data_IF_959294030561
#
_entry.id   IF_959294030561
#
_cell.length_a   1.000
_cell.length_b   1.000
_cell.length_c   1.000
_cell.angle_alpha   90.00
_cell.angle_beta   90.00
_cell.angle_gamma   90.00
#
_symmetry.space_group_name_H-M   'P 1'
#
loop_
_entity.id
_entity.type
_entity.pdbx_description
1 polymer ?
#
# COMPACT_ATOMS: atom_id res chain seq x y z
N UNK A 1 59.32 77.90 -9.47
CA UNK A 1 58.03 77.87 -9.44
C UNK A 1 57.53 76.44 -8.91
N UNK A 2 56.57 76.28 -8.19
CA UNK A 2 56.00 75.46 -7.00
C UNK A 2 55.49 74.38 -8.08
N UNK A 3 56.06 72.45 -7.54
CA UNK A 3 55.28 72.08 -7.57
C UNK A 3 54.01 71.57 -6.54
N UNK A 4 52.63 71.50 -7.40
CA UNK A 4 52.01 70.59 -5.90
C UNK A 4 51.59 69.10 -5.97
N UNK A 5 51.67 68.80 -4.74
CA UNK A 5 51.37 67.45 -4.15
C UNK A 5 50.23 66.45 -4.80
N UNK A 6 50.28 65.48 -5.31
CA UNK A 6 48.96 64.36 -5.31
C UNK A 6 48.87 63.63 -4.32
N UNK A 7 48.10 63.89 -3.54
CA UNK A 7 47.80 62.92 -2.74
C UNK A 7 47.10 61.71 -3.27
N UNK A 8 47.63 60.77 -2.77
CA UNK A 8 47.24 59.12 -3.79
C UNK A 8 45.94 58.98 -2.08
N UNK A 9 44.65 58.96 -2.34
CA UNK A 9 43.79 58.49 -1.39
C UNK A 9 43.45 57.03 -2.18
N UNK A 10 44.00 55.76 -0.81
CA UNK A 10 43.54 54.39 -1.25
C UNK A 10 42.14 54.06 0.04
N UNK A 11 41.44 53.80 -1.21
CA UNK A 11 40.12 53.57 -0.80
C UNK A 11 40.72 51.58 -0.24
N UNK A 12 40.24 51.35 0.70
CA UNK A 12 40.24 49.89 1.35
C UNK A 12 38.37 49.82 1.18
N UNK A 13 38.38 48.61 -0.02
CA UNK A 13 37.50 47.75 0.25
C UNK A 13 36.88 45.87 1.12
N UNK A 14 36.35 47.11 2.49
CA UNK A 14 36.29 45.50 3.02
C UNK A 14 35.29 44.66 2.17
N UNK A 15 35.12 43.78 2.26
CA UNK A 15 34.29 42.61 1.71
C UNK A 15 33.43 42.41 2.80
N UNK A 16 32.56 42.41 2.93
CA UNK A 16 31.50 41.78 3.84
C UNK A 16 31.19 40.30 3.51
N UNK A 17 32.05 39.25 4.00
CA UNK A 17 31.58 37.82 3.54
C UNK A 17 30.10 37.26 4.49
N UNK A 18 29.27 37.91 3.91
CA UNK A 18 27.98 37.02 4.72
C UNK A 18 27.89 35.74 4.54
N UNK A 19 28.58 34.84 5.45
CA UNK A 19 28.36 33.53 6.05
C UNK A 19 26.58 33.17 5.78
N UNK A 20 26.20 32.54 4.90
CA UNK A 20 24.59 32.20 4.78
C UNK A 20 24.98 30.65 5.91
N UNK A 21 24.32 30.85 6.96
CA UNK A 21 24.63 29.57 7.92
C UNK A 21 22.99 28.95 7.28
N UNK A 22 23.52 27.97 6.86
CA UNK A 22 22.22 26.92 6.24
C UNK A 22 21.48 26.33 7.99
N UNK A 23 20.67 26.68 8.17
CA UNK A 23 19.78 26.92 9.40
C UNK A 23 19.68 25.21 8.96
N UNK A 24 20.08 24.31 10.08
CA UNK A 24 19.57 23.01 10.20
C UNK A 24 18.24 22.69 10.72
N UNK A 25 16.83 22.35 9.59
CA UNK A 25 15.99 22.65 10.65
C UNK A 25 16.11 21.56 11.58
N UNK A 26 15.27 22.07 12.47
CA UNK A 26 15.47 21.04 13.74
C UNK A 26 15.10 19.78 13.29
N UNK A 27 15.83 18.90 13.61
CA UNK A 27 15.31 17.26 13.69
C UNK A 27 14.53 16.80 14.39
N UNK A 28 13.43 17.03 14.39
CA UNK A 28 11.95 16.37 15.58
C UNK A 28 12.39 14.81 15.77
N UNK A 29 13.12 14.40 17.04
CA UNK A 29 12.86 13.26 17.00
C UNK A 29 11.82 12.41 18.04
N UNK A 30 10.70 12.17 17.05
CA UNK A 30 9.45 12.08 17.51
C UNK A 30 10.16 10.92 18.85
N UNK A 31 9.94 10.81 19.86
CA UNK A 31 9.65 9.61 20.89
C UNK A 31 8.47 8.34 20.50
N UNK A 32 8.99 7.49 19.76
CA UNK A 32 8.14 6.57 19.71
C UNK A 32 6.93 5.95 20.83
N UNK A 33 5.73 5.96 20.92
CA UNK A 33 5.24 4.83 21.86
C UNK A 33 5.45 4.16 22.33
N UNK A 34 5.23 4.20 23.85
CA UNK A 34 5.32 3.15 24.60
C UNK A 34 4.23 1.58 24.70
N UNK A 35 2.79 2.43 23.62
CA UNK A 35 2.45 1.24 23.42
C UNK A 35 0.91 1.74 23.44
N UNK A 36 -0.34 0.99 22.65
CA UNK A 36 -1.21 1.29 23.00
C UNK A 36 -2.60 0.59 22.72
N UNK A 37 -4.17 0.96 22.60
CA UNK A 37 -4.90 -0.17 22.39
C UNK A 37 -5.21 0.71 21.00
N UNK A 38 -5.70 0.26 19.83
CA UNK A 38 -6.17 0.60 18.86
C UNK A 38 -7.89 -0.19 18.11
N UNK A 39 -8.59 0.80 18.32
CA UNK A 39 -9.91 -0.18 17.13
C UNK A 39 -9.71 0.94 15.69
N UNK A 40 -9.38 -0.54 15.10
CA UNK A 40 -9.46 -0.36 13.65
C UNK A 40 -10.96 -0.62 12.74
N UNK A 41 -11.51 1.03 13.11
CA UNK A 41 -12.67 1.01 12.10
C UNK A 41 -12.31 0.98 11.02
N UNK A 42 -12.88 0.20 9.69
CA UNK A 42 -12.90 0.33 8.58
C UNK A 42 -14.52 0.34 7.67
N UNK A 43 -15.54 0.60 8.66
CA UNK A 43 -16.79 1.01 8.40
C UNK A 43 -16.53 2.38 7.42
N UNK A 44 -17.23 2.05 6.48
CA UNK A 44 -17.60 3.80 5.52
C UNK A 44 -19.37 3.88 5.62
N UNK A 45 -19.84 3.17 6.50
CA UNK A 45 -21.41 2.77 6.71
C UNK A 45 -21.82 2.28 7.25
N UNK A 46 -23.17 1.41 6.92
CA UNK A 46 -23.96 0.48 7.48
C UNK A 46 -23.70 -1.01 6.86
N UNK A 47 -22.48 -0.97 6.07
CA UNK A 47 -22.04 -2.36 5.79
C UNK A 47 -21.62 -3.20 6.64
N UNK A 48 -22.22 -4.65 6.22
CA UNK A 48 -21.44 -5.63 6.94
C UNK A 48 -20.47 -5.68 7.33
N UNK A 49 -19.73 -5.73 8.07
CA UNK A 49 -17.90 -5.80 8.90
C UNK A 49 -17.39 -6.45 7.36
N UNK A 50 -17.59 -7.51 7.09
CA UNK A 50 -17.00 -8.24 6.17
C UNK A 50 -16.56 -7.70 4.84
N UNK A 51 -17.25 -6.54 4.43
CA UNK A 51 -17.28 -5.83 3.10
C UNK A 51 -16.86 -4.73 4.06
N UNK A 52 -16.01 -4.23 4.56
CA UNK A 52 -15.71 -2.93 5.25
C UNK A 52 -15.10 -2.17 3.81
N UNK A 53 -15.47 -0.82 3.95
CA UNK A 53 -15.49 0.02 2.58
C UNK A 53 -14.07 0.74 2.95
N UNK A 54 -13.26 0.64 3.85
CA UNK A 54 -12.39 1.32 4.34
C UNK A 54 -11.31 0.34 4.52
N UNK A 55 -9.77 0.85 3.67
CA UNK A 55 -8.52 0.26 4.67
C UNK A 55 -7.99 1.09 5.81
N UNK A 56 -7.42 0.14 6.78
CA UNK A 56 -7.36 1.12 8.09
C UNK A 56 -5.91 0.95 7.70
N UNK A 57 -4.72 2.18 8.31
CA UNK A 57 -3.15 1.77 8.17
C UNK A 57 -3.13 2.62 9.90
N UNK A 58 -2.18 1.96 10.25
CA UNK A 58 -1.58 1.81 11.56
C UNK A 58 -0.26 2.14 11.70
N UNK A 59 0.02 3.61 12.31
CA UNK A 59 1.13 3.65 13.26
C UNK A 59 1.44 3.46 14.76
N UNK A 60 2.63 2.65 14.22
CA UNK A 60 2.43 2.25 16.21
C UNK A 60 3.32 2.97 16.66
N UNK A 61 4.25 3.83 16.45
CA UNK A 61 4.59 4.76 16.78
C UNK A 61 4.71 6.07 17.45
N UNK A 62 3.30 6.33 16.79
CA UNK A 62 2.51 7.79 16.96
C UNK A 62 0.90 7.48 17.41
N UNK A 63 0.60 5.84 17.69
CA UNK A 63 -0.61 5.90 18.18
C UNK A 63 -1.72 5.91 16.89
N UNK A 64 -1.41 5.90 16.08
CA UNK A 64 -2.55 6.76 14.76
C UNK A 64 -3.06 5.71 13.88
N UNK A 65 -4.17 5.92 13.47
CA UNK A 65 -4.98 4.95 12.50
C UNK A 65 -5.74 6.02 11.54
N UNK A 66 -5.32 5.48 10.04
CA UNK A 66 -5.51 6.21 9.14
C UNK A 66 -6.86 5.43 8.18
N UNK A 67 -7.98 6.10 7.43
CA UNK A 67 -8.56 5.27 6.82
C UNK A 67 -8.33 5.77 5.10
N UNK A 68 -8.35 4.95 4.68
CA UNK A 68 -8.84 5.22 2.91
C UNK A 68 -10.06 4.05 2.24
N UNK A 69 -10.61 5.08 1.31
CA UNK A 69 -11.96 4.17 0.82
C UNK A 69 -11.23 3.00 -0.42
N UNK A 70 -11.36 1.87 0.17
CA UNK A 70 -11.32 0.99 -1.25
C UNK A 70 -11.26 1.07 -2.21
N UNK A 71 -12.34 1.61 -2.64
CA UNK A 71 -13.19 1.86 -3.82
C UNK A 71 -12.47 3.46 -4.60
N UNK A 72 -11.83 4.31 -3.64
CA UNK A 72 -11.24 5.15 -3.96
C UNK A 72 -10.15 5.70 -4.95
N UNK A 73 -9.53 4.72 -5.47
CA UNK A 73 -8.73 4.30 -5.88
C UNK A 73 -8.34 2.81 -7.15
N UNK A 74 -7.74 3.17 -7.93
CA UNK A 74 -8.03 2.20 -9.22
C UNK A 74 -6.46 1.96 -9.26
N UNK A 75 -5.43 2.84 -9.77
CA UNK A 75 -4.14 2.21 -10.19
C UNK A 75 -3.06 2.96 -8.67
N UNK A 76 -1.91 1.96 -8.23
CA UNK A 76 -1.01 2.99 -7.40
C UNK A 76 0.66 2.95 -8.59
N UNK A 77 0.47 4.02 -8.37
CA UNK A 77 2.24 4.24 -9.31
C UNK A 77 3.66 3.84 -8.37
N UNK A 78 4.32 2.95 -8.55
CA UNK A 78 5.33 2.97 -7.91
C UNK A 78 6.66 4.24 -7.60
N UNK A 79 6.84 4.59 -6.31
CA UNK A 79 7.55 5.83 -6.52
C UNK A 79 9.09 5.69 -6.62
N UNK A 80 9.82 4.35 -6.24
CA UNK A 80 11.01 4.07 -6.06
C UNK A 80 11.81 4.24 -7.28
N UNK A 81 12.70 3.26 -7.70
CA UNK A 81 13.21 3.60 -8.96
C UNK A 81 12.88 2.60 -10.26
N UNK A 82 11.77 1.67 -9.85
CA UNK A 82 11.74 1.09 -11.29
C UNK A 82 10.48 1.76 -11.00
N UNK A 83 9.77 1.85 -12.99
CA UNK A 83 8.60 2.05 -13.47
C UNK A 83 7.82 0.79 -12.96
N UNK A 84 6.80 0.66 -12.18
CA UNK A 84 6.40 -0.15 -12.07
C UNK A 84 4.55 0.18 -11.50
N UNK A 85 3.32 -0.26 -11.94
CA UNK A 85 2.34 0.15 -11.81
C UNK A 85 1.38 -1.13 -11.40
N UNK A 86 0.87 -1.16 -9.88
CA UNK A 86 -0.14 -2.10 -9.70
C UNK A 86 -1.79 -1.42 -9.76
N UNK A 87 -2.55 -2.58 -9.78
CA UNK A 87 -4.00 -2.47 -9.70
C UNK A 87 -4.56 -3.08 -8.73
N UNK A 88 -5.95 -2.43 -8.22
CA UNK A 88 -6.42 -2.29 -6.84
C UNK A 88 -6.92 -3.72 -6.47
N UNK A 89 -6.16 -4.41 -5.96
CA UNK A 89 -6.52 -5.69 -5.04
C UNK A 89 -7.39 -5.78 -3.95
N UNK A 90 -7.67 -4.50 -3.09
CA UNK A 90 -8.51 -4.40 -2.70
C UNK A 90 -10.45 -4.52 -2.64
N UNK A 91 -10.73 -4.10 -3.78
CA UNK A 91 -11.43 -4.29 -5.15
C UNK A 91 -11.55 -5.38 -5.72
N UNK A 92 -10.55 -6.63 -5.72
CA UNK A 92 -10.20 -7.68 -6.68
C UNK A 92 -10.25 -7.11 -7.83
N UNK A 93 -10.02 -5.90 -8.05
CA UNK A 93 -9.74 -5.91 -9.81
C UNK A 93 -8.70 -6.38 -10.69
N UNK A 94 -9.47 -6.74 -11.96
CA UNK A 94 -8.44 -7.59 -12.61
C UNK A 94 -8.46 -7.22 -14.19
N UNK A 95 -7.02 -7.74 -14.59
CA UNK A 95 -7.05 -6.57 -15.89
C UNK A 95 -6.33 -7.97 -16.98
N UNK A 96 -6.75 -7.29 -18.00
CA UNK A 96 -5.63 -7.96 -19.50
C UNK A 96 -4.87 -7.19 -20.25
N UNK A 97 -4.15 -7.71 -20.87
CA UNK A 97 -2.92 -6.72 -21.44
C UNK A 97 -3.01 -6.98 -22.69
N UNK A 98 -3.71 -6.27 -23.69
CA UNK A 98 -4.01 -6.75 -25.44
C UNK A 98 -2.42 -6.40 -25.78
N UNK A 99 -2.58 -7.08 -27.11
CA UNK A 99 -0.84 -6.77 -28.30
C UNK A 99 -0.78 -5.30 -28.62
N UNK A 100 -2.22 -4.37 -28.47
CA UNK A 100 -2.07 -3.37 -28.98
C UNK A 100 -1.46 -2.07 -28.10
N UNK A 101 -1.00 -1.44 -28.72
CA UNK A 101 -0.51 0.07 -27.84
C UNK A 101 -0.94 1.06 -28.37
N UNK A 102 -2.33 1.43 -28.85
CA UNK A 102 -3.02 2.72 -28.90
C UNK A 102 -4.40 2.69 -28.68
N UNK A 103 -4.85 3.17 -28.00
CA UNK A 103 -5.90 3.41 -27.43
C UNK A 103 -7.31 2.95 -27.93
N UNK A 104 -6.76 4.10 -29.02
CA UNK A 104 -8.65 4.60 -30.00
C UNK A 104 -8.64 3.18 -30.92
N UNK A 105 -7.61 2.03 -31.00
CA UNK A 105 -7.54 1.03 -31.98
C UNK A 105 -8.37 0.05 -30.81
N UNK A 106 -8.96 0.03 -29.60
CA UNK A 106 -9.45 -1.03 -28.80
C UNK A 106 -11.13 -0.44 -28.50
N UNK A 107 -11.68 -1.34 -28.40
CA UNK A 107 -13.25 -0.84 -28.73
C UNK A 107 -14.07 -2.09 -27.57
N UNK A 108 -14.85 -2.57 -28.02
CA UNK A 108 -15.83 -3.16 -27.67
C UNK A 108 -15.82 -4.48 -27.85
N UNK A 109 -15.35 -4.95 -29.00
CA UNK A 109 -14.76 -6.22 -29.85
C UNK A 109 -13.63 -6.73 -28.85
N UNK A 110 -12.77 -5.67 -28.25
CA UNK A 110 -11.89 -6.23 -27.45
C UNK A 110 -11.97 -6.37 -25.83
N UNK A 111 -13.56 -7.05 -25.67
CA UNK A 111 -13.88 -7.19 -24.21
C UNK A 111 -14.76 -8.24 -24.57
N UNK A 112 -14.90 -8.88 -25.95
CA UNK A 112 -16.22 -9.77 -25.94
C UNK A 112 -14.92 -11.13 -25.61
N UNK A 113 -15.94 -11.72 -24.56
CA UNK A 113 -15.06 -13.25 -24.31
C UNK A 113 -14.63 -13.10 -22.97
N UNK A 114 -14.02 -12.08 -22.62
CA UNK A 114 -13.61 -11.73 -21.70
C UNK A 114 -13.79 -11.77 -20.34
N UNK A 115 -12.83 -12.81 -19.45
CA UNK A 115 -13.79 -13.08 -17.98
C UNK A 115 -12.26 -12.42 -16.87
N UNK A 116 -12.75 -10.96 -16.66
CA UNK A 116 -11.92 -10.37 -15.67
C UNK A 116 -12.61 -10.31 -14.22
N UNK A 117 -12.85 -11.21 -13.89
CA UNK A 117 -13.15 -11.65 -12.22
C UNK A 117 -12.66 -13.14 -11.45
N UNK A 118 -12.86 -12.86 -10.15
CA UNK A 118 -12.11 -13.98 -9.83
C UNK A 118 -13.28 -14.53 -9.02
N UNK A 119 -13.57 -16.08 -8.76
CA UNK A 119 -14.29 -16.74 -8.59
C UNK A 119 -14.04 -17.48 -7.04
N UNK A 120 -15.17 -17.11 -6.02
CA UNK A 120 -15.26 -17.51 -5.20
C UNK A 120 -15.84 -18.91 -4.92
N UNK A 121 -16.13 -19.35 -5.59
CA UNK A 121 -16.58 -21.28 -5.67
C UNK A 121 -15.89 -22.12 -5.96
N UNK A 122 -15.16 -21.74 -6.93
CA UNK A 122 -14.64 -22.25 -7.91
C UNK A 122 -12.82 -21.54 -8.23
N UNK A 123 -12.54 -21.06 -7.48
CA UNK A 123 -11.05 -20.27 -7.61
C UNK A 123 -10.03 -21.92 -8.78
N UNK A 124 -9.05 -20.44 -9.27
CA UNK A 124 -8.55 -21.35 -10.43
C UNK A 124 -7.06 -20.91 -10.10
N UNK A 125 -5.92 -21.56 -9.85
CA UNK A 125 -4.95 -20.69 -10.45
C UNK A 125 -4.40 -20.19 -12.02
N UNK A 126 -4.97 -20.56 -12.48
CA UNK A 126 -4.95 -19.51 -13.87
C UNK A 126 -5.71 -17.85 -13.90
N UNK A 127 -6.11 -17.92 -12.77
CA UNK A 127 -6.88 -16.44 -12.62
C UNK A 127 -5.53 -15.43 -11.45
N UNK A 128 -4.65 -16.20 -11.44
CA UNK A 128 -2.81 -15.43 -11.02
C UNK A 128 -2.39 -14.42 -12.69
N UNK A 129 -2.74 -14.62 -13.70
CA UNK A 129 -2.35 -13.98 -14.71
C UNK A 129 -3.52 -12.82 -14.93
N UNK A 130 -4.21 -12.42 -13.98
CA UNK A 130 -5.44 -11.42 -14.06
C UNK A 130 -4.68 -10.08 -13.19
N UNK A 131 -3.94 -10.66 -12.07
CA UNK A 131 -4.13 -9.63 -11.05
C UNK A 131 -2.13 -9.62 -10.66
N UNK A 132 -1.83 -8.40 -10.19
CA UNK A 132 -0.32 -8.64 -9.45
C UNK A 132 0.22 -9.38 -8.37
N UNK A 133 1.19 -10.42 -8.16
CA UNK A 133 1.77 -11.06 -7.25
C UNK A 133 1.10 -10.46 -5.87
N UNK A 134 0.30 -11.63 -5.49
CA UNK A 134 -0.05 -11.33 -4.25
C UNK A 134 0.81 -10.99 -3.09
N UNK A 135 2.14 -11.43 -3.68
CA UNK A 135 2.88 -11.69 -2.11
C UNK A 135 3.65 -9.97 -1.99
N UNK A 136 3.16 -9.59 -2.98
CA UNK A 136 3.52 -8.04 -3.43
C UNK A 136 4.88 -7.65 -3.68
N UNK A 137 5.52 -8.63 -4.27
CA UNK A 137 6.82 -8.25 -5.29
C UNK A 137 6.43 -7.47 -6.51
N UNK A 138 6.95 -6.20 -5.94
CA UNK A 138 7.23 -5.49 -7.15
C UNK A 138 7.67 -5.29 -8.23
N UNK A 139 8.38 -6.58 -8.28
CA UNK A 139 8.79 -6.64 -9.85
C UNK A 139 8.04 -7.15 -10.66
N UNK A 140 7.26 -8.38 -10.19
CA UNK A 140 5.80 -8.97 -10.61
C UNK A 140 4.51 -9.05 -10.66
N UNK A 141 4.71 -7.26 -11.26
CA UNK A 141 3.21 -6.53 -11.48
C UNK A 141 2.29 -7.26 -12.61
N UNK A 142 1.33 -7.37 -12.61
CA UNK A 142 0.21 -7.74 -13.91
C UNK A 142 0.96 -7.05 -15.12
N UNK A 143 0.76 -5.57 -15.05
CA UNK A 143 1.57 -4.41 -16.09
C UNK A 143 2.78 -4.45 -15.79
N UNK A 144 3.51 -4.78 -16.99
CA UNK A 144 4.69 -5.14 -16.87
C UNK A 144 5.41 -3.86 -16.67
N UNK A 145 6.98 -4.08 -16.25
CA UNK A 145 7.85 -2.83 -16.45
C UNK A 145 7.46 -1.96 -17.11
N UNK A 146 7.17 -0.53 -17.14
CA UNK A 146 6.94 0.43 -17.90
C UNK A 146 8.31 0.63 -18.64
N UNK A 147 8.31 0.41 -20.30
CA UNK A 147 9.35 0.31 -20.78
C UNK A 147 9.66 1.90 -21.16
N UNK A 148 10.83 2.41 -21.78
CA UNK A 148 11.62 3.35 -22.27
C UNK A 148 10.92 4.04 -23.95
N UNK A 149 11.06 2.55 -24.42
CA UNK A 149 10.23 2.82 -25.52
C UNK A 149 8.57 2.90 -25.74
N UNK A 150 8.09 3.61 -26.29
CA UNK A 150 6.65 3.67 -25.88
C UNK A 150 6.00 3.07 -26.74
N UNK A 151 6.15 1.96 -27.72
CA UNK A 151 5.68 1.62 -28.68
C UNK A 151 5.51 -0.07 -28.10
N UNK A 152 6.58 -0.44 -27.15
CA UNK A 152 6.52 -1.75 -26.20
C UNK A 152 5.21 -1.83 -24.70
N UNK A 153 4.56 -0.07 -24.28
CA UNK A 153 3.65 -0.25 -23.61
C UNK A 153 2.59 -0.35 -24.22
N UNK A 154 1.98 -1.42 -24.09
CA UNK A 154 0.50 -1.93 -24.30
C UNK A 154 -0.69 -1.23 -23.69
N UNK A 155 -1.47 -1.20 -24.68
CA UNK A 155 -3.19 -0.82 -23.61
C UNK A 155 -3.49 -2.13 -22.74
N UNK A 156 -4.36 -1.96 -21.97
CA UNK A 156 -4.89 -3.01 -20.85
C UNK A 156 -5.94 -2.62 -20.70
N UNK A 157 -7.16 -3.47 -20.91
CA UNK A 157 -8.07 -3.42 -20.21
C UNK A 157 -8.57 -3.90 -18.30
N UNK A 158 -9.02 -3.15 -17.73
CA UNK A 158 -8.57 -3.09 -15.84
C UNK A 158 -10.88 -3.33 -16.05
N UNK A 159 -11.11 -4.80 -15.43
CA UNK A 159 -12.26 -4.77 -14.67
C UNK A 159 -11.91 -3.97 -13.29
N UNK A 160 -12.84 -2.78 -13.07
CA UNK A 160 -12.48 -2.24 -11.41
C UNK A 160 -12.39 -2.65 -10.20
N UNK A 161 -13.43 -4.47 -10.91
CA UNK A 161 -13.43 -4.82 -9.67
C UNK A 161 -14.97 -4.78 -8.92
N UNK A 162 -15.32 -5.98 -7.96
CA UNK A 162 -16.38 -5.48 -6.96
C UNK A 162 -16.40 -6.44 -5.56
N UNK A 163 -15.00 -6.65 -5.43
CA UNK A 163 -14.69 -7.63 -4.00
C UNK A 163 -14.80 -6.96 -3.00
N UNK A 164 -15.23 -7.32 -1.67
CA UNK A 164 -16.06 -6.99 -0.65
C UNK A 164 -16.99 -5.87 -0.93
N UNK A 165 -18.00 -6.07 -1.59
CA UNK A 165 -19.00 -5.69 -2.07
C UNK A 165 -19.37 -4.63 -2.34
N UNK A 166 -18.05 -4.17 -2.97
CA UNK A 166 -17.80 -2.90 -3.87
C UNK A 166 -19.15 -2.66 -5.23
N UNK A 167 -19.55 -1.70 -5.39
CA UNK A 167 -20.46 -1.85 -6.28
C UNK A 167 -19.71 -1.67 -8.01
N UNK A 168 -20.24 -2.49 -8.87
CA UNK A 168 -19.64 -2.23 -9.97
C UNK A 168 -19.49 -0.79 -10.64
N UNK A 169 -18.48 -0.70 -11.44
CA UNK A 169 -18.11 0.60 -11.98
C UNK A 169 -17.29 -0.01 -13.59
N UNK A 170 -17.37 0.86 -14.46
CA UNK A 170 -17.29 0.78 -15.83
C UNK A 170 -16.05 0.02 -16.02
N UNK A 171 -15.82 -0.91 -16.95
CA UNK A 171 -14.18 -1.31 -17.22
C UNK A 171 -14.15 0.28 -17.83
N UNK A 172 -12.22 0.26 -17.94
CA UNK A 172 -11.51 1.43 -18.54
C UNK A 172 -10.18 -0.15 -19.46
N UNK A 173 -10.22 1.18 -20.85
CA UNK A 173 -8.74 0.65 -21.47
C UNK A 173 -7.86 1.57 -21.20
N UNK A 174 -6.39 1.47 -20.66
CA UNK A 174 -5.61 2.22 -20.01
C UNK A 174 -4.39 2.01 -21.25
N UNK A 175 -3.37 2.72 -20.92
CA UNK A 175 -1.90 2.75 -21.28
C UNK A 175 -1.02 3.95 -20.46
N UNK A 176 0.03 3.17 -19.93
CA UNK A 176 1.14 3.75 -19.16
C UNK A 176 2.52 4.31 -19.73
N UNK A 177 2.74 5.41 -19.58
CA UNK A 177 4.23 5.73 -20.57
C UNK A 177 4.91 6.26 -19.23
N UNK A 178 6.43 6.21 -19.21
CA UNK A 178 7.22 7.09 -18.97
C UNK A 178 7.29 8.69 -19.42
N UNK A 179 7.65 9.38 -18.05
CA UNK A 179 7.85 10.68 -18.12
C UNK A 179 8.80 11.37 -17.28
N UNK A 180 9.53 11.36 -17.83
CA UNK A 180 11.20 11.86 -17.33
C UNK A 180 10.97 10.82 -16.02
N UNK A 181 11.04 11.42 -15.09
CA UNK A 181 11.07 10.56 -13.79
C UNK A 181 9.83 10.26 -13.40
N UNK A 182 8.78 10.78 -13.91
CA UNK A 182 7.18 10.12 -13.49
C UNK A 182 6.90 9.30 -14.47
N UNK A 183 5.42 9.10 -14.75
CA UNK A 183 4.44 8.70 -15.81
C UNK A 183 3.85 9.69 -16.37
N UNK A 184 3.15 8.93 -17.24
CA UNK A 184 1.98 9.63 -17.89
C UNK A 184 0.93 8.48 -18.04
N UNK A 185 -0.32 8.34 -17.90
CA UNK A 185 -1.54 7.58 -17.51
C UNK A 185 -2.60 8.33 -18.54
N UNK A 186 -2.50 7.55 -20.04
CA UNK A 186 -3.59 7.67 -20.63
C UNK A 186 -4.78 6.41 -20.35
N UNK A 187 -6.21 7.15 -20.86
CA UNK A 187 -6.92 6.01 -19.82
C UNK A 187 -8.44 6.71 -20.32
N UNK A 188 -9.97 5.44 -20.97
CA UNK A 188 -10.74 5.93 -21.83
C UNK A 188 -11.49 4.88 -21.16
N UNK A 189 -13.05 5.48 -21.33
CA UNK A 189 -13.97 4.13 -21.13
C UNK A 189 -13.79 3.04 -22.48
N UNK A 190 -14.01 1.61 -22.43
CA UNK A 190 -14.15 1.15 -23.66
C UNK A 190 -14.50 0.97 -25.24
N UNK A 191 -15.20 2.22 -25.23
CA UNK A 191 -15.84 2.33 -26.24
C UNK A 191 -15.42 3.75 -27.19
N UNK A 192 -15.03 4.68 -26.34
CA UNK A 192 -14.44 6.06 -25.98
C UNK A 192 -13.34 5.56 -27.53
N UNK A 193 -14.11 6.98 -28.58
CA UNK A 193 -12.83 7.36 -29.51
C UNK A 193 -11.61 8.21 -29.00
N UNK A 194 -11.54 8.88 -28.01
CA UNK A 194 -10.71 9.77 -27.41
C UNK A 194 -10.59 9.09 -25.74
N UNK A 195 -9.11 9.93 -25.41
CA UNK A 195 -8.71 9.79 -24.05
C UNK A 195 -8.01 10.62 -23.07
N UNK A 196 -8.62 10.30 -21.85
CA UNK A 196 -7.82 11.09 -20.63
C UNK A 196 -6.14 11.51 -20.56
N UNK A 197 -5.52 12.40 -20.52
CA UNK A 197 -4.06 12.41 -19.74
C UNK A 197 -3.69 12.62 -18.61
N UNK A 198 -2.74 11.86 -17.81
CA UNK A 198 -2.41 12.29 -16.19
C UNK A 198 -1.24 12.54 -16.21
N UNK A 199 -0.53 13.50 -15.64
CA UNK A 199 1.13 12.99 -15.04
C UNK A 199 0.37 12.90 -13.88
N UNK A 200 1.90 11.74 -13.17
CA UNK A 200 2.13 11.51 -12.44
C UNK A 200 3.65 11.61 -12.01
N UNK A 201 4.11 12.51 -11.31
CA UNK A 201 5.24 12.51 -10.64
C UNK A 201 5.41 11.57 -9.51
N UNK A 202 6.81 11.16 -9.17
CA UNK A 202 7.22 9.83 -7.84
C UNK A 202 7.67 11.27 -7.07
N UNK A 203 7.37 10.91 -6.18
CA UNK A 203 7.41 11.27 -4.65
C UNK A 203 7.62 10.23 -3.79
N UNK A 204 9.36 10.31 -3.13
CA UNK A 204 9.79 9.60 -2.60
C UNK A 204 9.50 9.50 -1.04
N UNK A 205 8.83 10.03 -0.37
CA UNK A 205 7.57 10.13 0.55
C UNK A 205 6.82 8.94 0.92
N UNK A 206 6.62 8.60 -0.72
CA UNK A 206 5.42 7.44 -0.08
C UNK A 206 5.77 6.06 -1.56
N UNK A 207 5.53 5.16 -1.05
CA UNK A 207 5.42 3.89 -1.52
C UNK A 207 5.00 3.92 -2.74
N UNK A 208 3.82 4.23 -3.32
CA UNK A 208 3.25 4.54 -4.93
C UNK A 208 2.14 6.39 -4.49
N UNK A 209 2.08 6.73 -5.58
CA UNK A 209 0.98 7.59 -5.84
C UNK A 209 -0.09 7.33 -6.62
N UNK A 210 -1.03 7.44 -6.02
CA UNK A 210 -2.46 6.58 -6.72
C UNK A 210 -3.61 7.37 -7.12
N UNK A 211 -4.39 6.73 -8.85
CA UNK A 211 -4.88 7.85 -9.38
C UNK A 211 -6.66 7.16 -9.15
N UNK A 212 -7.61 7.72 -8.97
CA UNK A 212 -8.76 7.32 -9.13
C UNK A 212 -9.35 7.75 -11.19
N UNK A 213 -9.50 6.33 -11.78
CA UNK A 213 -9.97 6.67 -12.91
C UNK A 213 -11.34 7.17 -13.40
N UNK A 214 -11.92 7.52 -12.31
CA UNK A 214 -13.19 7.85 -12.34
C UNK A 214 -12.90 9.53 -12.62
N UNK A 215 -12.43 10.49 -12.14
CA UNK A 215 -11.76 11.60 -13.09
C UNK A 215 -10.33 11.86 -13.33
N UNK A 216 -9.84 11.36 -13.01
CA UNK A 216 -8.04 10.93 -13.22
C UNK A 216 -7.47 11.77 -11.97
N UNK A 217 -8.30 11.97 -11.02
CA UNK A 217 -7.18 12.83 -10.39
C UNK A 217 -6.54 11.87 -9.00
N UNK A 218 -5.32 12.82 -8.73
CA UNK A 218 -4.35 12.01 -7.54
C UNK A 218 -5.29 11.97 -6.28
N UNK A 219 -5.35 10.81 -5.50
CA UNK A 219 -5.65 10.55 -4.72
C UNK A 219 -4.99 10.04 -3.28
N UNK A 220 -4.66 10.32 -2.07
CA UNK A 220 -4.63 9.82 -0.86
C UNK A 220 -4.95 8.72 -0.51
N UNK A 221 -4.15 7.29 -0.52
CA UNK A 221 -4.46 6.42 0.05
C UNK A 221 -3.75 6.01 0.94
N UNK A 222 -2.50 5.76 0.96
CA UNK A 222 -1.84 5.14 1.94
C UNK A 222 -1.05 6.89 2.57
N UNK A 223 -0.64 6.89 3.90
CA UNK A 223 0.28 7.71 4.72
C UNK A 223 1.56 7.63 3.97
N UNK A 224 2.06 8.53 4.25
CA UNK A 224 3.94 8.16 4.54
C UNK A 224 5.00 7.03 4.24
N UNK A 225 5.58 6.28 3.37
CA UNK A 225 6.00 5.36 3.52
C UNK A 225 6.53 4.94 5.33
N UNK A 226 6.96 6.51 5.86
CA UNK A 226 7.41 6.37 7.74
C UNK A 226 6.32 6.55 8.37
N UNK A 227 5.07 6.81 8.05
CA UNK A 227 3.76 6.94 8.50
C UNK A 227 3.03 6.09 8.85
N UNK A 228 3.11 4.50 9.08
CA UNK A 228 2.77 3.61 8.47
C UNK A 228 3.46 1.84 9.11
N UNK A 229 3.13 1.10 9.52
CA UNK A 229 3.01 0.10 9.87
C UNK A 229 2.53 -1.67 9.28
N UNK A 230 1.45 -1.27 9.88
CA UNK A 230 0.18 -2.26 9.67
C UNK A 230 -0.59 -1.63 8.39
N UNK A 231 -1.64 -2.49 7.77
CA UNK A 231 -2.81 -2.92 6.76
C UNK A 231 -3.76 -2.93 7.70
N UNK A 232 -4.88 -2.67 8.01
CA UNK A 232 -6.18 -3.51 8.00
C UNK A 232 -6.80 -3.42 6.86
N UNK A 233 -7.37 -4.72 5.54
CA UNK A 233 -7.86 -4.23 5.16
C UNK A 233 -9.20 -5.48 4.07
N UNK A 234 -10.01 -5.51 3.37
CA UNK A 234 -10.23 -6.76 2.60
C UNK A 234 -9.43 -6.43 1.36
N UNK A 235 -8.74 -7.97 0.66
CA UNK A 235 -8.02 -7.94 -0.54
C UNK A 235 -8.39 -9.27 -1.53
N UNK A 236 -7.49 -9.38 -2.38
CA UNK A 236 -7.03 -10.48 -2.95
C UNK A 236 -6.16 -10.95 -1.91
N UNK A 237 -5.67 -12.40 -1.80
CA UNK A 237 -5.02 -13.31 -1.32
C UNK A 237 -4.22 -14.73 -1.68
N UNK A 238 -3.44 -15.03 -1.30
CA UNK A 238 -2.83 -16.41 -1.84
C UNK A 238 -3.31 -17.40 -0.89
N UNK A 239 -3.90 -18.71 -1.46
CA UNK A 239 -4.42 -19.34 -0.30
C UNK A 239 -4.34 -20.91 -1.42
N UNK A 240 -4.60 -21.84 -0.71
CA UNK A 240 -5.23 -23.21 -0.68
C UNK A 240 -6.15 -23.32 -0.31
N UNK A 241 -7.38 -24.60 -1.32
CA UNK A 241 -8.30 -25.51 -0.71
C UNK A 241 -7.41 -26.49 -1.20
N UNK A 242 -6.84 -27.60 -1.30
CA UNK A 242 -5.94 -28.89 -0.97
C UNK A 242 -5.66 -29.25 -2.58
N UNK A 243 -6.04 -28.10 -3.87
CA UNK A 243 -5.78 -28.45 -5.57
C UNK A 243 -4.51 -27.48 -5.55
N UNK A 244 -4.04 -26.69 -4.74
CA UNK A 244 -2.80 -26.05 -5.40
C UNK A 244 -3.03 -24.42 -4.68
N UNK A 245 -1.95 -23.52 -4.89
CA UNK A 245 -2.34 -22.49 -5.14
C UNK A 245 -3.35 -21.68 -5.94
N UNK A 246 -4.30 -20.70 -4.97
CA UNK A 246 -5.08 -19.42 -5.94
C UNK A 246 -5.38 -18.38 -5.50
N UNK A 247 -6.06 -17.06 -6.25
CA UNK A 247 -6.36 -15.99 -5.70
C UNK A 247 -7.56 -16.20 -5.17
N UNK A 248 -7.44 -15.86 -3.82
CA UNK A 248 -9.01 -15.82 -3.70
C UNK A 248 -9.34 -14.29 -2.73
N UNK A 249 -10.43 -13.71 -2.62
CA UNK A 249 -10.89 -12.57 -2.27
C UNK A 249 -11.26 -12.87 -0.60
N UNK A 250 -10.41 -12.16 0.60
CA UNK A 250 -9.97 -12.09 1.78
C UNK A 250 -11.00 -11.05 2.66
N UNK A 251 -11.95 -11.24 3.45
CA UNK A 251 -12.16 -9.91 4.29
C UNK A 251 -10.47 -10.09 5.76
N UNK A 252 -10.69 -9.15 6.42
CA UNK A 252 -10.13 -8.95 7.51
C UNK A 252 -8.54 -9.72 7.40
N UNK A 253 -7.41 -8.81 6.36
CA UNK A 253 -6.45 -9.16 5.91
C UNK A 253 -5.58 -8.06 6.80
N UNK A 254 -4.23 -8.81 7.66
CA UNK A 254 -3.12 -7.35 7.94
C UNK A 254 -2.06 -7.70 6.82
N UNK A 255 -1.25 -6.56 6.84
CA UNK A 255 0.02 -6.68 5.72
C UNK A 255 0.78 -6.05 6.48
N UNK A 256 2.23 -5.94 6.41
CA UNK A 256 3.02 -4.75 6.74
C UNK A 256 3.60 -4.26 5.86
N UNK A 257 3.76 -2.70 6.42
CA UNK A 257 4.66 -1.88 5.25
C UNK A 257 6.19 -2.75 4.58
N UNK A 258 6.06 -3.68 3.96
CA UNK A 258 7.40 -4.09 3.54
C UNK A 258 8.28 -3.79 2.62
N UNK A 259 7.86 -2.28 1.89
CA UNK A 259 8.39 -1.40 1.26
C UNK A 259 9.35 -0.14 2.07
N UNK A 260 8.56 -0.29 2.79
CA UNK A 260 9.53 0.68 4.37
C UNK A 260 10.27 0.36 4.83
N UNK A 261 10.48 -1.09 4.68
CA UNK A 261 11.00 -2.01 5.53
C UNK A 261 10.54 -2.68 7.01
N UNK A 262 9.30 -2.36 7.06
CA UNK A 262 8.56 -3.35 8.36
C UNK A 262 8.92 -4.57 8.24
N UNK A 263 9.30 -5.03 9.09
CA UNK A 263 9.27 -6.54 8.99
C UNK A 263 8.59 -7.02 10.48
N UNK A 264 8.11 -8.82 10.28
CA UNK A 264 7.36 -9.23 11.42
C UNK A 264 7.32 -10.28 11.69
N UNK A 265 7.05 -11.05 12.72
CA UNK A 265 7.32 -12.52 13.24
C UNK A 265 6.06 -12.37 14.10
N UNK A 266 5.50 -14.20 13.75
CA UNK A 266 4.46 -14.92 14.73
C UNK A 266 4.77 -15.42 15.54
N UNK A 267 4.58 -15.48 17.58
CA UNK A 267 4.96 -15.63 18.17
C UNK A 267 4.07 -16.85 18.23
N UNK A 268 3.88 -17.54 19.35
CA UNK A 268 3.39 -18.77 19.51
C UNK A 268 3.05 -18.73 21.25
N UNK A 269 1.94 -18.33 21.44
CA UNK A 269 1.52 -18.41 23.22
C UNK A 269 2.19 -19.92 24.07
N UNK A 270 2.27 -21.30 23.53
CA UNK A 270 2.80 -22.15 24.20
C UNK A 270 4.28 -22.12 24.33
N UNK A 271 4.97 -20.77 24.02
CA UNK A 271 6.24 -21.20 23.73
C UNK A 271 6.53 -20.04 24.90
N UNK A 272 5.91 -18.68 24.57
CA UNK A 272 5.47 -17.93 25.74
C UNK A 272 4.49 -16.76 25.55
N UNK A 273 3.78 -16.64 27.02
CA UNK A 273 3.12 -15.66 26.86
C UNK A 273 3.31 -14.56 26.63
N UNK A 274 2.14 -13.78 25.85
CA UNK A 274 2.57 -12.36 25.29
C UNK A 274 2.96 -11.29 26.58
N UNK A 275 2.29 -11.46 27.84
CA UNK A 275 2.66 -10.77 29.22
C UNK A 275 4.05 -11.05 29.38
N UNK A 276 4.21 -12.52 29.55
CA UNK A 276 5.91 -12.46 29.86
C UNK A 276 7.00 -12.17 28.62
N UNK A 277 6.45 -11.80 27.26
CA UNK A 277 7.36 -11.91 26.28
C UNK A 277 8.09 -10.00 26.88
N UNK A 278 9.05 -10.11 26.89
CA UNK A 278 10.31 -8.75 27.00
C UNK A 278 11.47 -8.50 25.80
N UNK A 279 11.89 -7.49 26.38
CA UNK A 279 12.97 -7.37 25.60
C UNK A 279 13.86 -8.27 24.89
N UNK A 280 14.36 -9.19 26.29
CA UNK A 280 15.30 -10.65 25.59
C UNK A 280 15.06 -11.44 25.04
N UNK A 281 13.67 -11.74 24.90
CA UNK A 281 13.08 -12.73 23.95
C UNK A 281 13.41 -12.34 22.79
N UNK A 282 13.39 -11.23 21.95
CA UNK A 282 14.36 -10.82 20.72
C UNK A 282 15.48 -11.69 20.22
N UNK A 283 15.89 -12.24 21.03
CA UNK A 283 17.05 -12.75 20.83
C UNK A 283 16.71 -13.90 19.86
N UNK A 284 15.48 -14.55 20.18
CA UNK A 284 14.77 -15.90 19.40
C UNK A 284 14.13 -15.45 18.31
N UNK A 285 13.92 -14.21 17.84
CA UNK A 285 12.85 -13.85 16.74
C UNK A 285 12.73 -13.75 15.85
N UNK A 286 12.61 -14.53 14.74
CA UNK A 286 12.91 -14.86 13.48
C UNK A 286 11.98 -13.96 12.67
N UNK A 287 12.06 -12.54 12.29
CA UNK A 287 11.31 -11.81 11.72
C UNK A 287 11.73 -11.77 9.91
N UNK A 288 10.88 -11.94 9.37
CA UNK A 288 10.10 -11.61 8.03
C UNK A 288 9.70 -10.48 7.74
N UNK A 289 10.42 -10.27 6.23
CA UNK A 289 9.74 -9.05 5.66
C UNK A 289 9.18 -9.77 4.47
N UNK A 290 7.99 -10.63 4.58
CA UNK A 290 7.18 -11.10 3.85
C UNK A 290 6.04 -10.29 4.47
N UNK A 291 4.88 -9.60 3.51
CA UNK A 291 4.13 -8.28 3.59
C UNK A 291 2.60 -9.20 4.44
N UNK A 292 2.82 -10.28 4.34
CA UNK A 292 1.42 -10.95 4.98
C UNK A 292 1.92 -12.14 5.86
N UNK A 293 3.07 -12.03 6.67
CA UNK A 293 3.47 -12.21 8.17
C UNK A 293 2.23 -12.59 8.81
N UNK A 294 1.50 -11.58 9.11
CA UNK A 294 0.14 -12.01 9.94
C UNK A 294 -0.49 -12.07 8.72
N UNK A 295 -0.88 -11.10 7.49
CA UNK A 295 -2.28 -11.97 7.07
C UNK A 295 -3.53 -12.33 7.26
N UNK A 296 -4.33 -13.60 7.35
CA UNK A 296 -5.60 -13.83 8.06
C UNK A 296 -5.08 -14.84 9.23
N UNK A 297 -4.47 -14.96 9.28
CA UNK A 297 -3.46 -16.23 10.51
C UNK A 297 -4.09 -15.88 11.77
N UNK A 298 -4.42 -14.60 12.06
CA UNK A 298 -4.93 -13.68 13.44
C UNK A 298 -6.46 -14.08 13.98
N UNK A 299 -7.39 -14.96 13.12
CA UNK A 299 -8.49 -14.49 13.20
C UNK A 299 -8.82 -16.46 12.80
N UNK A 300 -10.08 -16.61 13.32
CA UNK A 300 -11.02 -17.59 12.05
C UNK A 300 -12.61 -17.04 11.81
N UNK A 301 -12.69 -16.88 10.99
CA UNK A 301 -13.81 -16.42 10.55
C UNK A 301 -15.14 -17.93 9.85
N UNK A 302 -14.61 -19.20 10.47
CA UNK A 302 -15.21 -20.64 10.54
C UNK A 302 -14.94 -21.46 11.47
N UNK A 303 -15.84 -22.49 11.99
CA UNK A 303 -15.57 -23.07 13.43
C UNK A 303 -15.97 -22.30 14.23
N UNK A 304 -15.02 -22.30 15.31
CA UNK A 304 -14.75 -21.49 16.12
C UNK A 304 -14.41 -20.22 16.17
N UNK A 305 -15.27 -18.73 15.90
CA UNK A 305 -15.10 -18.07 15.25
C UNK A 305 -14.44 -17.31 15.93
N UNK A 306 -13.15 -16.12 15.65
CA UNK A 306 -12.94 -14.77 16.88
C UNK A 306 -11.46 -14.97 16.58
N UNK A 307 -10.99 -14.45 17.35
CA UNK A 307 -9.27 -13.70 17.70
C UNK A 307 -8.65 -15.34 17.88
N UNK A 308 -7.57 -14.95 17.06
CA UNK A 308 -6.63 -16.72 17.76
C UNK A 308 -5.50 -16.43 18.93
N UNK A 309 -6.18 -17.21 19.95
CA UNK A 309 -5.79 -16.54 21.33
C UNK A 309 -4.38 -17.44 21.83
N UNK A 310 -3.78 -18.24 20.55
CA UNK A 310 -2.73 -19.07 20.49
C UNK A 310 -1.60 -18.45 20.43
N UNK A 311 -1.56 -17.01 19.49
CA UNK A 311 -0.68 -16.34 19.02
C UNK A 311 -0.39 -14.91 19.36
N UNK A 312 0.74 -14.25 19.00
CA UNK A 312 0.69 -12.74 19.20
C UNK A 312 1.75 -12.63 17.99
N UNK A 313 2.12 -11.23 17.76
CA UNK A 313 3.09 -10.62 16.68
C UNK A 313 4.11 -9.81 17.34
N UNK A 314 5.60 -9.86 16.96
CA UNK A 314 6.75 -9.16 17.34
C UNK A 314 6.76 -8.12 15.75
N UNK A 315 6.60 -7.01 15.76
CA UNK A 315 6.37 -6.08 14.45
C UNK A 315 7.98 -5.10 14.87
N UNK A 316 8.45 -5.09 13.83
CA UNK A 316 10.09 -4.20 13.79
C UNK A 316 9.75 -3.07 12.84
N UNK A 317 9.05 -1.60 13.32
CA UNK A 317 8.79 -0.54 12.02
C UNK A 317 9.96 -0.19 11.11
N UNK A 318 9.79 0.57 10.49
CA UNK A 318 10.89 1.35 9.54
C UNK A 318 12.20 2.04 10.70
N UNK A 319 11.84 2.80 11.34
CA UNK A 319 12.95 3.43 12.36
C UNK A 319 13.42 2.53 13.08
N UNK A 320 13.32 0.96 12.90
CA UNK A 320 13.80 0.44 14.05
C UNK A 320 13.48 -0.32 15.33
N UNK A 321 12.15 0.55 15.95
CA UNK A 321 11.62 0.17 16.95
C UNK A 321 10.72 -1.15 16.91
N UNK A 322 10.45 -1.85 18.02
CA UNK A 322 10.01 -3.66 18.07
C UNK A 322 8.65 -3.52 19.17
N UNK A 323 8.08 -3.72 18.26
CA UNK A 323 6.55 -3.31 19.17
C UNK A 323 6.10 -5.04 19.22
N UNK A 324 5.54 -5.67 20.41
CA UNK A 324 4.60 -6.72 20.16
C UNK A 324 3.11 -6.11 20.65
N UNK A 325 2.62 -6.75 19.39
CA UNK A 325 0.91 -6.93 19.28
C UNK A 325 0.23 -7.91 19.26
N UNK A 326 -0.83 -8.07 19.32
CA UNK A 326 -2.16 -8.83 19.42
C UNK A 326 -3.44 -8.39 19.21
N UNK A 327 -4.23 -9.28 18.84
CA UNK A 327 -5.53 -8.87 18.75
C UNK A 327 -6.56 -8.65 19.54
N UNK A 328 -7.21 -8.06 20.20
CA UNK A 328 -7.91 -8.41 21.21
C UNK A 328 -9.58 -9.06 20.95
N UNK A 329 -10.26 -8.21 19.74
CA UNK A 329 -11.40 -8.75 19.62
C UNK A 329 -12.11 -7.80 17.78
N UNK A 330 -12.90 -8.89 17.11
CA UNK A 330 -13.49 -8.64 15.91
C UNK A 330 -14.61 -8.57 15.44
N UNK A 331 -15.48 -9.66 16.61
CA UNK A 331 -16.62 -10.09 16.12
C UNK A 331 -17.31 -9.92 17.55
N UNK A 332 -18.57 -10.49 17.08
CA UNK A 332 -19.45 -10.37 18.55
C UNK A 332 -19.61 -11.39 19.13
N UNK A 333 -18.59 -12.45 18.88
CA UNK A 333 -18.32 -14.07 19.91
C UNK A 333 -17.27 -13.74 20.68
N UNK A 334 -16.51 -12.94 20.25
CA UNK A 334 -15.49 -12.20 20.65
C UNK A 334 -14.85 -11.51 21.68
N UNK A 335 -16.58 -10.55 21.59
CA UNK A 335 -16.81 -9.30 22.15
C UNK A 335 -16.55 -7.90 21.69
N UNK A 336 -16.25 -8.26 19.98
CA UNK A 336 -15.61 -6.88 18.64
C UNK A 336 -16.99 -6.80 18.26
N UNK A 337 -16.79 -6.29 17.22
CA UNK A 337 -17.23 -6.08 15.81
C UNK A 337 -16.70 -5.82 14.72
N UNK A 338 -17.58 -6.45 13.80
CA UNK A 338 -16.82 -7.07 12.75
C UNK A 338 -16.68 -5.80 11.70
N UNK A 339 -15.60 -5.49 11.27
CA UNK A 339 -15.09 -4.77 10.37
C UNK A 339 -14.64 -3.45 11.20
N UNK A 340 -14.09 -3.43 13.06
CA UNK A 340 -13.74 -2.75 13.83
C UNK A 340 -12.58 -3.67 14.49
N UNK A 341 -11.78 -4.28 14.15
CA UNK A 341 -10.78 -5.17 15.20
C UNK A 341 -9.84 -4.25 16.06
N UNK A 342 -9.94 -5.01 17.14
CA UNK A 342 -9.52 -4.07 18.36
C UNK A 342 -7.84 -4.57 18.28
N UNK A 343 -6.48 -3.92 18.39
CA UNK A 343 -5.53 -4.20 18.45
C UNK A 343 -4.79 -4.24 19.83
N UNK A 344 -3.95 -4.35 20.39
CA UNK A 344 -3.12 -4.02 21.58
C UNK A 344 -1.73 -4.61 21.35
N UNK A 345 -0.75 -2.92 21.55
CA UNK A 345 0.89 -3.09 21.24
C UNK A 345 1.43 -2.69 22.23
N UNK A 346 3.10 -3.25 22.82
CA UNK A 346 3.49 -3.04 23.72
C UNK A 346 5.08 -2.26 22.94
N UNK A 347 5.82 -1.64 22.96
CA UNK A 347 7.00 -1.04 22.70
C UNK A 347 7.84 -2.03 23.54
N UNK A 348 8.85 -2.43 22.70
CA UNK A 348 9.78 -3.70 23.48
C UNK A 348 11.28 -3.10 23.35
N UNK A 349 12.02 -2.23 22.29
CA UNK A 349 13.02 -2.13 22.17
C UNK A 349 13.41 -0.91 20.66
N UNK A 350 13.54 0.62 20.90
CA UNK A 350 13.94 1.33 20.71
C UNK A 350 15.20 1.42 19.57
#
# INVERSE_FOLDING_TARGET
>A
MRCPNKIMVATLLAGLFIACKKDVDPVFIITPSSGSQLELNGLAGSEPGASAGNTVYVDFSTDKSTTAPRAGWDLGFYTGSDFRVIINNTTSAAAKILLKNDLIQVGAADTAGLVLAFSQTAPSAAEFNLIDDLSGDISKTLIPAISSLDVENKVIILNRGTGGGTAARAWKKLRVLRAGSGYTLQYANITDLTYKTVSIAKDAAYNFRYVSLDDGAPVSVEPRKDAWDLVWTYSMYKTSFGAGDVPYSFSDLVFTNRMAGVQAAEVLTGTVSYDAFISSNLANVSFSSGRDVIGSKWRATTGTVGVKTDRFYVVKDAAGNVYKMKFLSFTSQDGGTRGKPVIKYELLKK
#
